data_IF_153551880966
#
_entry.id   IF_153551880966
#
_cell.length_a   1.000
_cell.length_b   1.000
_cell.length_c   1.000
_cell.angle_alpha   90.00
_cell.angle_beta   90.00
_cell.angle_gamma   90.00
#
_symmetry.space_group_name_H-M   'P 1'
#
loop_
_entity.id
_entity.type
_entity.pdbx_description
1 polymer ?
#
# COMPACT_ATOMS: atom_id res chain seq x y z
N UNK A 1 -22.04 -4.89 9.60
CA UNK A 1 -23.24 -3.90 9.50
C UNK A 1 -22.42 -2.70 9.87
N UNK A 2 -22.65 -1.33 8.99
CA UNK A 2 -22.70 -0.01 9.24
C UNK A 2 -24.17 0.47 8.53
N UNK A 3 -24.36 2.12 8.96
CA UNK A 3 -25.07 2.87 8.49
C UNK A 3 -24.26 3.83 7.45
N UNK A 4 -24.36 4.49 6.00
CA UNK A 4 -24.03 5.15 5.17
C UNK A 4 -25.21 5.98 5.48
N UNK A 5 -24.82 7.34 5.47
CA UNK A 5 -25.68 8.61 5.60
C UNK A 5 -25.01 9.28 4.08
N UNK A 6 -25.80 10.06 3.55
CA UNK A 6 -25.23 10.65 2.27
C UNK A 6 -26.13 11.80 2.09
N UNK A 7 -25.79 12.79 1.77
CA UNK A 7 -27.01 14.34 1.74
C UNK A 7 -26.22 14.52 0.34
N UNK A 8 -27.14 14.31 -0.96
CA UNK A 8 -26.76 14.20 -2.46
C UNK A 8 -27.99 15.22 -3.03
N UNK A 9 -27.71 15.70 -4.26
CA UNK A 9 -28.59 16.16 -5.06
C UNK A 9 -29.95 15.21 -5.42
N UNK A 10 -31.12 15.26 -5.84
CA UNK A 10 -32.20 14.74 -5.77
C UNK A 10 -31.69 13.74 -7.26
N UNK A 11 -31.14 14.75 -8.13
CA UNK A 11 -30.59 14.42 -9.61
C UNK A 11 -29.38 13.34 -9.79
N UNK A 12 -28.84 13.40 -8.05
CA UNK A 12 -27.77 12.31 -8.29
C UNK A 12 -28.26 10.75 -7.58
N UNK A 13 -29.37 10.66 -6.94
CA UNK A 13 -29.64 9.41 -6.12
C UNK A 13 -29.93 8.38 -6.53
N UNK A 14 -29.96 8.48 -7.82
CA UNK A 14 -29.94 6.91 -8.53
C UNK A 14 -28.54 6.37 -8.65
N UNK A 15 -27.42 7.64 -9.16
CA UNK A 15 -26.21 7.14 -9.37
C UNK A 15 -25.59 6.63 -8.09
N UNK A 16 -25.82 7.35 -6.72
CA UNK A 16 -25.15 7.50 -5.93
C UNK A 16 -25.83 5.87 -5.47
N UNK A 17 -27.17 5.08 -5.35
CA UNK A 17 -27.51 4.44 -5.08
C UNK A 17 -27.02 3.18 -5.98
N UNK A 18 -27.21 3.48 -7.18
CA UNK A 18 -26.40 2.27 -7.81
C UNK A 18 -25.11 1.42 -7.50
N UNK A 19 -24.32 2.94 -7.33
CA UNK A 19 -22.64 2.83 -6.64
C UNK A 19 -22.49 2.28 -5.54
N UNK A 20 -23.81 2.19 -4.49
CA UNK A 20 -23.75 1.75 -3.27
C UNK A 20 -23.99 0.41 -3.33
N UNK A 21 -25.02 -0.08 -4.02
CA UNK A 21 -25.35 -1.26 -4.13
C UNK A 21 -24.15 -1.96 -4.90
N UNK A 22 -23.59 -1.88 -5.74
CA UNK A 22 -22.72 -2.33 -6.36
C UNK A 22 -21.36 -2.79 -5.38
N UNK A 23 -21.05 -2.04 -4.53
CA UNK A 23 -19.91 -1.65 -3.29
C UNK A 23 -20.24 -2.61 -2.14
N UNK A 24 -21.44 -2.60 -1.47
CA UNK A 24 -21.86 -3.29 -0.42
C UNK A 24 -22.87 -4.12 -0.53
N UNK A 25 -23.39 -4.71 0.51
CA UNK A 25 -24.78 -5.61 0.77
C UNK A 25 -25.42 -4.81 1.09
N UNK A 26 -25.85 -3.97 0.64
CA UNK A 26 -27.06 -2.67 1.09
C UNK A 26 -28.33 -3.23 1.13
N UNK A 27 -29.08 -2.71 2.07
CA UNK A 27 -30.69 -3.00 2.12
C UNK A 27 -31.58 -2.14 1.87
N UNK A 28 -32.41 -2.02 1.19
CA UNK A 28 -33.06 -1.00 0.17
C UNK A 28 -33.35 0.26 0.87
N UNK A 29 -32.58 1.54 -0.10
CA UNK A 29 -32.65 3.02 0.48
C UNK A 29 -33.04 3.77 0.93
N UNK A 30 -33.20 4.42 2.40
CA UNK A 30 -33.84 5.26 2.55
C UNK A 30 -33.67 6.65 2.13
N UNK A 31 -34.92 7.33 1.97
CA UNK A 31 -35.09 8.88 1.12
C UNK A 31 -35.58 9.34 2.31
N UNK A 32 -35.04 10.54 2.51
CA UNK A 32 -35.67 11.40 3.89
C UNK A 32 -35.28 12.89 3.03
N UNK A 33 -36.42 13.55 2.38
CA UNK A 33 -36.30 15.06 2.05
C UNK A 33 -35.54 15.86 3.21
N UNK A 34 -34.11 16.62 2.71
CA UNK A 34 -33.98 17.23 4.25
C UNK A 34 -35.31 18.87 4.20
N UNK A 35 -35.41 18.96 5.10
CA UNK A 35 -36.37 20.43 5.40
C UNK A 35 -35.52 21.24 5.37
N UNK A 36 -35.99 22.31 4.53
CA UNK A 36 -35.34 23.66 3.93
C UNK A 36 -34.04 23.76 2.82
N UNK A 37 -33.84 22.42 2.10
CA UNK A 37 -32.91 22.49 0.76
C UNK A 37 -33.48 21.31 0.12
N UNK A 38 -33.20 21.82 -1.55
CA UNK A 38 -33.78 20.71 -2.70
C UNK A 38 -32.71 19.69 -2.31
N UNK A 39 -32.05 19.26 -0.99
CA UNK A 39 -31.16 18.05 -1.06
C UNK A 39 -31.73 17.14 -0.41
N UNK A 40 -31.58 15.59 -1.00
CA UNK A 40 -31.98 14.70 0.00
C UNK A 40 -30.90 13.57 0.53
N UNK A 41 -31.40 13.02 1.28
CA UNK A 41 -30.49 12.38 2.27
C UNK A 41 -30.81 10.91 2.12
N UNK A 42 -30.05 9.92 2.05
CA UNK A 42 -29.77 8.49 1.51
C UNK A 42 -29.65 8.15 2.66
N UNK A 43 -30.45 6.68 3.69
CA UNK A 43 -29.98 6.03 4.65
C UNK A 43 -29.65 4.83 4.08
N UNK A 44 -28.49 3.91 4.56
CA UNK A 44 -28.30 2.86 3.91
C UNK A 44 -28.00 2.17 4.66
N UNK A 45 -28.35 1.13 5.44
CA UNK A 45 -28.08 -0.44 5.91
C UNK A 45 -26.94 -1.00 5.04
N UNK A 46 -25.15 -0.81 5.71
CA UNK A 46 -24.77 -1.76 4.55
C UNK A 46 -24.25 -2.70 5.74
N UNK A 47 -24.42 -4.36 5.18
CA UNK A 47 -23.14 -5.36 5.49
C UNK A 47 -21.98 -5.18 4.70
N UNK A 48 -20.58 -5.96 5.63
CA UNK A 48 -19.90 -5.98 5.03
C UNK A 48 -19.80 -7.29 4.20
N UNK A 49 -19.98 -6.64 2.28
CA UNK A 49 -19.90 -7.87 1.64
C UNK A 49 -18.70 -8.99 1.73
N UNK A 50 -19.09 -9.97 2.44
CA UNK A 50 -17.90 -11.19 2.26
C UNK A 50 -17.15 -11.04 0.92
N UNK A 51 -16.12 -11.21 0.59
CA UNK A 51 -15.43 -10.98 -0.95
C UNK A 51 -16.03 -12.46 -1.89
N UNK A 52 -17.10 -11.61 -2.51
CA UNK A 52 -17.78 -12.43 -3.60
C UNK A 52 -16.53 -13.03 -4.55
N UNK A 53 -16.51 -14.49 -4.25
CA UNK A 53 -15.67 -15.55 -5.42
C UNK A 53 -16.55 -15.10 -6.66
N UNK A 54 -16.50 -14.35 -7.57
CA UNK A 54 -16.90 -13.90 -8.38
C UNK A 54 -16.51 -12.73 -9.19
N UNK A 55 -15.71 -12.82 -10.36
CA UNK A 55 -15.06 -11.60 -11.26
C UNK A 55 -14.49 -10.35 -10.57
N UNK A 56 -14.03 -10.43 -9.14
CA UNK A 56 -12.51 -9.88 -9.16
C UNK A 56 -11.84 -10.59 -9.18
N UNK A 57 -10.54 -9.58 -10.44
CA UNK A 57 -9.09 -10.53 -10.99
C UNK A 57 -8.08 -11.16 -9.95
N UNK A 58 -7.98 -12.49 -9.54
CA UNK A 58 -7.61 -12.35 -8.37
C UNK A 58 -6.78 -11.43 -7.94
N UNK A 59 -6.04 -10.66 -7.10
CA UNK A 59 -5.12 -9.91 -6.78
C UNK A 59 -3.69 -10.56 -7.58
N UNK A 60 -3.03 -10.08 -8.17
CA UNK A 60 -1.85 -9.81 -8.93
C UNK A 60 -1.12 -10.65 -7.96
N UNK A 61 -0.37 -11.79 -8.01
CA UNK A 61 0.66 -12.34 -6.91
C UNK A 61 1.67 -11.38 -6.44
N UNK A 62 2.16 -11.29 -5.47
CA UNK A 62 3.55 -10.50 -5.11
C UNK A 62 4.24 -10.71 -5.35
N UNK A 63 4.96 -10.13 -5.68
CA UNK A 63 7.16 -10.54 -6.86
C UNK A 63 7.51 -11.43 -5.79
N UNK A 64 7.97 -12.17 -6.39
CA UNK A 64 8.75 -13.37 -5.45
C UNK A 64 10.05 -12.55 -4.93
N UNK A 65 10.09 -12.88 -4.00
CA UNK A 65 12.17 -12.03 -3.41
C UNK A 65 12.74 -12.75 -4.32
N UNK A 66 13.26 -13.47 -5.21
CA UNK A 66 14.05 -14.14 -6.15
C UNK A 66 14.15 -13.11 -7.39
N UNK A 67 12.78 -13.12 -8.07
CA UNK A 67 12.20 -11.92 -8.88
C UNK A 67 12.70 -10.17 -8.50
N UNK A 68 12.48 -10.18 -7.21
CA UNK A 68 12.32 -8.56 -7.12
C UNK A 68 14.13 -8.07 -6.68
N UNK A 69 15.10 -8.94 -6.02
CA UNK A 69 16.39 -9.15 -5.88
C UNK A 69 17.21 -9.51 -7.38
N UNK A 70 16.76 -10.11 -8.45
CA UNK A 70 17.67 -10.53 -9.45
C UNK A 70 18.76 -10.18 -9.80
N UNK A 71 18.73 -8.64 -9.95
CA UNK A 71 19.38 -7.83 -10.06
C UNK A 71 20.09 -6.52 -9.07
N UNK A 72 19.49 -7.10 -7.93
CA UNK A 72 19.64 -6.05 -6.73
C UNK A 72 22.00 -6.23 -6.56
N UNK A 73 22.01 -5.10 -6.47
CA UNK A 73 23.63 -4.71 -5.86
C UNK A 73 23.82 -5.61 -4.82
N UNK A 74 25.01 -6.08 -3.82
CA UNK A 74 25.01 -7.01 -3.29
C UNK A 74 24.70 -6.39 -1.71
N UNK A 75 24.30 -7.20 -1.24
CA UNK A 75 24.22 -6.75 0.13
C UNK A 75 25.12 -5.52 1.46
N UNK A 76 26.76 -6.24 0.96
CA UNK A 76 27.72 -5.14 1.33
C UNK A 76 27.83 -3.51 0.71
N UNK A 77 27.32 -4.02 -0.37
CA UNK A 77 27.42 -2.27 -1.22
C UNK A 77 26.29 -1.82 -0.45
N UNK A 78 25.04 -1.67 -0.50
CA UNK A 78 24.09 -1.67 -0.34
C UNK A 78 24.41 -0.74 1.11
N UNK A 79 24.50 -1.56 2.23
CA UNK A 79 25.19 -1.22 3.57
C UNK A 79 25.85 -0.38 3.22
N UNK A 80 27.11 -0.27 2.53
CA UNK A 80 27.88 0.44 2.50
C UNK A 80 27.44 2.66 1.87
N UNK A 81 26.58 2.11 0.92
CA UNK A 81 25.90 3.36 0.22
C UNK A 81 24.90 4.27 1.09
N UNK A 82 23.95 3.32 1.68
CA UNK A 82 22.98 3.62 2.74
C UNK A 82 23.85 4.57 4.46
N UNK A 83 24.67 3.90 4.64
CA UNK A 83 25.66 4.49 5.21
C UNK A 83 26.58 5.65 4.68
N UNK A 84 27.03 5.67 3.58
CA UNK A 84 27.81 7.01 3.19
C UNK A 84 26.47 8.31 3.24
N UNK A 85 25.64 7.76 2.85
CA UNK A 85 24.32 8.64 2.10
C UNK A 85 23.99 9.22 4.48
N UNK A 86 23.46 8.47 4.57
CA UNK A 86 23.64 9.19 6.06
C UNK A 86 24.60 10.29 6.56
N UNK A 87 25.99 10.00 6.36
CA UNK A 87 27.30 10.20 6.84
C UNK A 87 27.46 12.17 6.29
N UNK A 88 26.64 11.76 4.46
CA UNK A 88 27.15 12.40 3.47
C UNK A 88 25.74 13.69 4.13
N UNK A 89 24.22 13.20 4.35
CA UNK A 89 23.43 14.31 4.40
C UNK A 89 23.11 14.54 5.84
N UNK A 90 23.65 14.08 6.72
CA UNK A 90 23.95 14.90 8.29
C UNK A 90 22.11 13.91 9.07
N UNK A 91 21.76 14.34 10.12
CA UNK A 91 21.11 13.31 10.44
C UNK A 91 19.67 14.97 10.56
N UNK A 92 20.36 15.71 10.34
CA UNK A 92 19.34 17.30 10.22
C UNK A 92 18.60 17.51 8.92
N UNK A 93 18.54 16.23 7.67
CA UNK A 93 18.12 16.84 6.05
C UNK A 93 17.33 15.69 6.44
N UNK A 94 15.87 15.72 5.62
CA UNK A 94 15.09 14.77 5.30
C UNK A 94 15.68 13.70 4.75
N UNK A 95 15.07 12.77 5.05
CA UNK A 95 16.33 11.08 4.27
C UNK A 95 15.30 11.34 2.78
N UNK A 96 15.28 11.07 1.79
CA UNK A 96 15.35 10.66 0.26
C UNK A 96 14.13 9.75 0.26
N UNK A 97 13.30 9.15 -0.58
CA UNK A 97 12.30 7.95 -0.58
C UNK A 97 13.51 6.92 -1.00
N UNK A 98 14.78 7.26 -1.67
CA UNK A 98 15.20 6.08 -2.34
C UNK A 98 15.96 5.41 -1.05
N UNK A 99 16.56 6.51 -0.03
CA UNK A 99 17.03 5.93 0.90
C UNK A 99 16.41 4.84 2.12
N UNK A 100 14.60 5.08 1.76
CA UNK A 100 14.17 4.61 2.79
C UNK A 100 13.82 3.11 2.06
N UNK A 101 13.88 2.95 1.26
CA UNK A 101 13.79 2.38 -0.37
C UNK A 101 15.01 1.07 0.07
N UNK A 102 15.94 1.44 -0.61
CA UNK A 102 17.54 0.70 -0.50
C UNK A 102 17.23 0.02 0.74
N UNK A 103 17.66 1.06 2.18
CA UNK A 103 17.42 0.38 2.97
C UNK A 103 16.50 -0.80 3.93
N UNK A 104 15.04 -0.63 3.66
CA UNK A 104 14.36 -1.66 3.69
C UNK A 104 14.39 -2.93 2.87
N UNK A 105 14.79 -2.80 1.79
CA UNK A 105 15.18 -4.05 0.57
C UNK A 105 16.81 -5.02 1.37
N UNK A 106 17.52 -4.07 1.90
CA UNK A 106 18.77 -4.41 2.59
C UNK A 106 18.27 -5.52 3.80
N UNK A 107 17.39 -4.84 4.76
CA UNK A 107 16.60 -5.77 5.96
C UNK A 107 15.92 -6.45 5.14
N UNK A 108 14.92 -6.41 3.97
CA UNK A 108 14.39 -7.26 3.60
C UNK A 108 15.59 -8.88 3.29
N UNK A 109 16.63 -8.47 2.77
CA UNK A 109 17.14 -9.65 2.16
C UNK A 109 18.19 -10.17 3.24
N UNK A 110 18.41 -9.48 3.83
CA UNK A 110 18.80 -10.09 5.76
C UNK A 110 17.97 -10.86 6.22
N UNK A 111 17.28 -10.39 6.37
CA UNK A 111 15.81 -11.69 7.06
C UNK A 111 15.53 -13.07 6.02
N UNK A 112 15.46 -12.95 4.94
CA UNK A 112 15.72 -14.23 3.66
C UNK A 112 16.78 -14.82 4.28
N UNK A 113 17.54 -14.00 4.13
CA UNK A 113 19.22 -15.07 4.49
C UNK A 113 19.62 -15.64 6.30
N UNK A 114 18.28 -15.58 6.93
CA UNK A 114 18.24 -15.94 8.85
C UNK A 114 16.94 -16.27 8.24
N UNK A 115 16.06 -17.41 8.16
CA UNK A 115 14.80 -18.07 7.76
C UNK A 115 14.55 -18.36 9.41
N UNK A 116 15.13 -18.83 10.29
CA UNK A 116 14.89 -19.64 11.35
C UNK A 116 15.14 -18.78 12.42
N UNK A 117 15.67 -17.36 11.94
CA UNK A 117 15.78 -16.39 12.94
C UNK A 117 17.09 -16.56 13.49
N UNK A 118 17.65 -17.51 13.33
CA UNK A 118 18.85 -18.12 13.96
C UNK A 118 20.08 -16.76 14.64
N UNK A 119 20.45 -16.11 14.10
CA UNK A 119 21.24 -14.76 13.68
C UNK A 119 20.99 -13.94 13.75
N UNK A 120 19.59 -13.51 13.66
CA UNK A 120 18.96 -12.50 14.14
C UNK A 120 17.82 -12.51 14.57
N UNK A 121 17.40 -12.56 15.68
CA UNK A 121 15.87 -12.89 15.92
C UNK A 121 14.94 -12.30 15.44
N UNK A 122 15.36 -11.07 15.44
CA UNK A 122 13.94 -9.80 15.00
C UNK A 122 14.21 -9.63 13.50
N UNK A 123 14.90 -10.27 12.87
CA UNK A 123 15.01 -9.67 11.30
C UNK A 123 14.17 -9.69 10.34
N UNK A 124 12.83 -11.24 10.76
CA UNK A 124 11.61 -10.81 10.03
C UNK A 124 10.98 -9.26 10.50
N UNK A 125 11.01 -9.04 11.56
CA UNK A 125 10.14 -8.29 12.13
C UNK A 125 10.55 -6.76 11.66
N UNK A 126 11.86 -6.58 11.65
CA UNK A 126 12.41 -5.57 11.38
C UNK A 126 12.29 -5.23 10.41
N UNK A 127 12.30 -6.11 8.76
CA UNK A 127 12.16 -6.19 7.72
C UNK A 127 11.01 -5.65 7.25
N UNK A 128 9.88 -6.19 8.25
CA UNK A 128 8.56 -5.81 7.92
C UNK A 128 8.05 -4.40 8.45
N UNK A 129 8.68 -3.68 9.65
CA UNK A 129 8.98 -2.40 9.72
C UNK A 129 9.59 -1.49 8.92
N UNK A 130 10.74 -1.51 8.48
CA UNK A 130 11.49 -1.23 7.51
C UNK A 130 10.23 -0.76 6.08
N UNK A 131 9.62 -1.90 5.63
CA UNK A 131 8.93 -2.14 4.63
C UNK A 131 7.48 -1.26 5.21
N UNK A 132 6.98 -1.32 6.08
CA UNK A 132 5.96 0.10 6.11
C UNK A 132 6.55 0.95 6.68
N UNK A 133 7.50 1.52 7.25
CA UNK A 133 8.16 2.91 7.12
C UNK A 133 8.01 3.60 5.59
N UNK A 134 8.78 2.94 4.26
CA UNK A 134 8.54 2.92 3.33
C UNK A 134 6.78 3.23 2.59
N UNK A 135 5.80 2.72 2.88
CA UNK A 135 4.26 2.65 2.49
C UNK A 135 3.86 4.12 3.46
N UNK A 136 4.25 3.93 4.38
CA UNK A 136 4.17 5.38 5.16
C UNK A 136 4.29 6.67 4.52
N UNK A 137 5.96 6.70 4.01
CA UNK A 137 6.56 7.91 3.35
C UNK A 137 6.07 7.83 1.71
N UNK A 138 5.47 6.29 1.00
CA UNK A 138 4.41 6.97 0.13
C UNK A 138 3.59 7.43 0.31
N UNK A 139 2.83 7.22 1.14
CA UNK A 139 1.14 8.08 1.46
C UNK A 139 1.40 9.05 1.78
N UNK A 140 2.40 9.74 2.11
CA UNK A 140 2.49 10.98 2.57
C UNK A 140 3.37 11.95 1.60
N UNK A 141 4.01 11.07 0.95
CA UNK A 141 4.97 11.97 0.03
C UNK A 141 4.30 12.22 -1.68
N UNK A 142 5.49 12.96 -2.66
CA UNK A 142 5.03 14.11 -3.70
C UNK A 142 4.69 12.28 -4.86
N UNK A 143 4.17 11.53 -4.81
CA UNK A 143 4.13 10.13 -5.49
C UNK A 143 4.83 9.42 -6.40
N UNK A 144 6.33 9.82 -5.81
CA UNK A 144 7.14 8.76 -6.90
C UNK A 144 7.61 7.27 -6.38
N UNK A 145 6.23 7.00 -6.43
CA UNK A 145 6.06 5.35 -6.20
C UNK A 145 5.64 4.76 -7.26
N UNK A 146 5.80 3.38 -8.31
CA UNK A 146 4.99 3.03 -9.04
C UNK A 146 3.77 2.54 -8.95
N UNK A 147 3.28 2.28 -7.79
CA UNK A 147 1.84 1.97 -7.33
C UNK A 147 1.29 0.80 -7.77
N UNK A 148 1.83 0.11 -8.89
CA UNK A 148 1.27 -1.36 -9.63
C UNK A 148 2.02 -2.37 -9.60
N UNK A 149 1.11 -3.90 -9.44
CA UNK A 149 -0.24 -3.92 -9.25
C UNK A 149 -0.73 -2.99 -7.34
N UNK A 150 -0.31 -3.17 -6.28
CA UNK A 150 -0.90 -2.37 -5.63
C UNK A 150 -0.34 -1.40 -5.15
N UNK A 151 -1.06 0.06 -4.83
CA UNK A 151 -1.06 1.27 -4.67
C UNK A 151 -0.86 1.45 -2.82
N UNK A 152 0.16 2.56 -2.55
CA UNK A 152 0.05 2.40 -1.02
C UNK A 152 -0.83 2.68 0.40
N UNK A 153 -1.99 2.65 -0.68
CA UNK A 153 -3.24 3.01 0.24
C UNK A 153 -3.98 1.34 -0.05
N UNK A 154 -3.93 0.42 -0.81
CA UNK A 154 -3.82 -0.86 -1.06
C UNK A 154 -4.26 -1.61 0.44
N UNK A 155 -5.49 -2.58 0.80
CA UNK A 155 -5.59 -2.87 2.09
C UNK A 155 -4.38 -3.95 1.94
N UNK A 156 -4.09 -4.71 0.90
CA UNK A 156 -2.90 -5.85 0.81
C UNK A 156 -1.55 -5.09 1.04
N UNK A 157 -1.25 -3.87 0.92
CA UNK A 157 0.40 -3.11 0.90
C UNK A 157 0.27 -3.14 2.43
N UNK A 158 -0.77 -3.03 3.21
CA UNK A 158 -0.41 -3.08 5.09
C UNK A 158 -0.49 -5.02 5.26
N UNK A 159 -1.03 -5.81 5.04
CA UNK A 159 -0.75 -6.98 5.02
C UNK A 159 0.74 -7.21 4.74
N UNK A 160 0.77 -7.17 3.36
CA UNK A 160 1.82 -7.80 3.01
C UNK A 160 2.81 -6.61 2.73
N UNK A 161 3.40 -6.21 3.58
CA UNK A 161 3.83 -4.82 3.82
C UNK A 161 5.85 -4.83 3.22
N UNK A 162 6.33 -6.33 3.07
CA UNK A 162 7.58 -6.90 2.27
C UNK A 162 7.00 -7.21 0.72
N UNK A 163 5.76 -7.22 0.59
CA UNK A 163 5.32 -8.20 -0.86
C UNK A 163 5.75 -6.02 -1.94
N UNK A 164 5.32 -5.40 -1.10
CA UNK A 164 5.37 -4.00 -1.64
C UNK A 164 6.37 -3.67 -1.60
N UNK A 165 6.98 -3.37 -0.86
CA UNK A 165 8.65 -3.01 -0.93
C UNK A 165 9.49 -3.81 -2.36
N UNK A 166 9.18 -5.24 -2.39
CA UNK A 166 9.69 -5.75 -3.40
C UNK A 166 9.05 -5.54 -4.81
N UNK A 167 7.97 -4.95 -4.84
CA UNK A 167 7.29 -4.18 -6.00
C UNK A 167 8.43 -2.86 -6.40
N UNK A 168 7.97 -2.19 -5.48
CA UNK A 168 8.70 -0.63 -5.86
C UNK A 168 10.22 -1.12 -5.94
N UNK A 169 10.41 -1.95 -5.43
CA UNK A 169 12.12 -1.93 -5.50
C UNK A 169 12.17 -2.18 -6.75
N UNK A 170 11.96 -2.92 -6.77
CA UNK A 170 12.00 -3.89 -8.20
C UNK A 170 11.44 -3.23 -9.83
N UNK A 171 10.84 -2.59 -9.31
CA UNK A 171 10.47 -1.04 -10.05
C UNK A 171 11.18 0.27 -10.36
N UNK A 172 11.57 0.51 -8.99
CA UNK A 172 12.80 1.75 -8.55
C UNK A 172 14.07 0.96 -10.00
N UNK A 173 14.47 -0.43 -9.44
CA UNK A 173 16.04 -1.08 -10.31
C UNK A 173 15.49 -0.89 -11.74
N UNK A 174 14.36 -1.13 -12.30
CA UNK A 174 14.68 -1.25 -13.93
C UNK A 174 14.22 0.19 -14.43
N UNK A 175 14.31 0.97 -13.81
CA UNK A 175 14.21 2.34 -13.75
C UNK A 175 15.46 3.14 -13.68
N UNK A 176 16.16 2.51 -12.94
CA UNK A 176 17.82 3.30 -12.83
C UNK A 176 18.74 2.37 -13.46
N UNK A 177 18.36 1.15 -14.28
CA UNK A 177 18.81 0.56 -15.28
C UNK A 177 18.86 0.60 -16.77
N UNK A 178 17.53 1.17 -17.05
CA UNK A 178 17.26 1.80 -17.98
C UNK A 178 18.09 3.02 -18.84
N UNK A 179 18.84 3.55 -17.86
CA UNK A 179 19.63 4.51 -18.27
C UNK A 179 21.10 4.43 -18.44
#
# INVERSE_FOLDING_TARGET
MFEIRIICDPADTERVTTALNSAFHTSAVRHLPLRHTDMERLYVTADHQPPTVGNRPEPAPWITPEDAYAMAPEVGSEIGWTTEYLVRTGVLHPVSREFWLRKAAVLDRLALSDPDGARYGDADELAADAARRLIEIDRTGDGNHSGDPYWPEHPDTWTHPRGYLRQEYAAWLRAHHDL
#
